data_IF_745141071859
#
_entry.id   IF_745141071859
#
_cell.length_a   1.000
_cell.length_b   1.000
_cell.length_c   1.000
_cell.angle_alpha   90.00
_cell.angle_beta   90.00
_cell.angle_gamma   90.00
#
_symmetry.space_group_name_H-M   'P 1'
#
loop_
_entity.id
_entity.type
_entity.pdbx_description
1 polymer ?
#
# COMPACT_ATOMS: atom_id res chain seq x y z
N UNK A 1 11.80 -19.45 3.49
CA UNK A 1 11.47 -17.97 4.28
C UNK A 1 12.11 -16.89 2.56
N UNK A 2 10.55 -16.31 1.92
CA UNK A 2 10.80 -15.49 1.25
C UNK A 2 11.38 -13.87 1.87
N UNK A 3 12.29 -13.24 0.66
CA UNK A 3 12.59 -11.74 1.41
C UNK A 3 11.34 -11.01 1.23
N UNK A 4 11.60 -9.69 1.49
CA UNK A 4 10.66 -9.08 1.50
C UNK A 4 10.42 -8.64 -0.16
N UNK A 5 11.45 -8.35 -0.48
CA UNK A 5 10.68 -8.18 -2.09
C UNK A 5 9.88 -9.55 -3.00
N UNK A 6 10.45 -10.73 -2.51
CA UNK A 6 9.62 -12.25 -2.84
C UNK A 6 8.41 -12.07 -2.28
N UNK A 7 8.11 -11.72 -1.08
CA UNK A 7 7.16 -11.88 -0.79
C UNK A 7 6.16 -10.53 -1.63
N UNK A 8 6.52 -9.18 -1.46
CA UNK A 8 5.37 -8.06 -2.08
C UNK A 8 5.31 -8.78 -3.69
N UNK A 9 6.00 -9.34 -4.38
CA UNK A 9 6.11 -10.51 -5.90
C UNK A 9 4.76 -11.30 -5.74
N UNK A 10 5.14 -11.77 -5.04
CA UNK A 10 4.22 -13.16 -4.55
C UNK A 10 2.43 -12.60 -4.19
N UNK A 11 2.57 -11.29 -3.49
CA UNK A 11 1.14 -10.63 -3.42
C UNK A 11 0.71 -9.30 -4.54
N UNK A 12 1.56 -9.24 -5.58
CA UNK A 12 1.14 -8.59 -6.90
C UNK A 12 1.77 -7.53 -7.27
N UNK A 13 3.29 -7.23 -6.16
CA UNK A 13 3.89 -5.88 -7.08
C UNK A 13 3.88 -5.67 -8.28
N UNK A 14 4.30 -6.52 -9.12
CA UNK A 14 4.15 -6.63 -11.01
C UNK A 14 3.18 -5.97 -11.14
N UNK A 15 2.15 -6.07 -10.68
CA UNK A 15 0.90 -5.98 -11.19
C UNK A 15 0.14 -4.66 -11.28
N UNK A 16 0.84 -3.49 -10.28
CA UNK A 16 0.62 -2.24 -9.79
C UNK A 16 0.79 -1.07 -11.31
N UNK A 17 0.73 -0.22 -11.64
CA UNK A 17 0.85 1.03 -12.13
C UNK A 17 1.50 1.86 -11.13
N UNK A 18 2.51 2.02 -11.28
CA UNK A 18 3.36 3.12 -11.08
C UNK A 18 4.05 3.91 -12.06
N UNK A 19 4.76 4.69 -11.56
CA UNK A 19 6.02 5.92 -12.72
C UNK A 19 6.77 5.34 -11.98
N UNK A 20 7.83 6.20 -13.06
CA UNK A 20 8.92 5.81 -12.42
C UNK A 20 9.54 6.34 -10.99
N UNK A 21 9.03 7.69 -10.40
CA UNK A 21 9.90 8.16 -9.22
C UNK A 21 9.23 7.29 -8.25
N UNK A 22 8.01 6.43 -8.23
CA UNK A 22 7.19 5.64 -7.33
C UNK A 22 7.77 4.00 -7.47
N UNK A 23 8.60 3.32 -8.51
CA UNK A 23 9.29 2.54 -8.58
C UNK A 23 10.59 2.82 -8.24
N UNK A 24 11.62 3.46 -8.25
CA UNK A 24 12.49 4.38 -7.70
C UNK A 24 12.40 4.37 -6.19
N UNK A 25 11.31 4.90 -5.35
CA UNK A 25 10.69 4.94 -4.21
C UNK A 25 10.84 3.63 -3.29
N UNK A 26 10.19 2.85 -4.10
CA UNK A 26 9.81 1.19 -3.81
C UNK A 26 10.52 0.51 -3.31
N UNK A 27 11.50 0.22 -5.00
CA UNK A 27 12.67 -0.38 -4.50
C UNK A 27 13.75 0.17 -3.47
N UNK A 28 14.01 1.80 -3.47
CA UNK A 28 14.61 1.94 -2.45
C UNK A 28 13.98 1.60 -0.71
N UNK A 29 12.91 1.53 -0.88
CA UNK A 29 12.11 1.11 0.28
C UNK A 29 12.39 -0.22 0.44
N UNK A 30 11.97 -1.25 -0.42
CA UNK A 30 12.14 -2.13 0.07
C UNK A 30 13.74 -2.70 0.48
N UNK A 31 14.68 -2.05 -0.02
CA UNK A 31 15.94 -2.12 0.34
C UNK A 31 16.36 -2.15 1.73
N UNK A 32 15.51 -0.89 2.12
CA UNK A 32 15.69 -0.50 3.49
C UNK A 32 15.16 -1.12 4.41
N UNK A 33 14.44 -1.75 4.09
CA UNK A 33 12.97 -2.36 5.33
C UNK A 33 13.30 -3.99 5.39
N UNK A 34 14.41 -4.67 4.12
CA UNK A 34 14.57 -5.70 4.18
C UNK A 34 15.33 -6.40 5.75
N UNK A 35 16.27 -5.87 5.96
CA UNK A 35 16.83 -6.80 7.44
C UNK A 35 15.80 -6.55 8.44
N UNK A 36 14.82 -5.21 8.58
CA UNK A 36 14.17 -5.67 9.53
C UNK A 36 13.11 -6.35 9.47
N UNK A 37 12.55 -6.97 7.97
CA UNK A 37 11.46 -7.97 7.88
C UNK A 37 11.58 -9.19 8.11
N UNK A 38 12.79 -9.57 7.41
CA UNK A 38 13.84 -10.50 7.90
C UNK A 38 13.98 -10.93 9.71
N UNK A 39 14.23 -10.03 10.06
CA UNK A 39 14.24 -10.32 11.66
C UNK A 39 12.82 -10.43 12.36
N UNK A 40 11.81 -9.61 11.87
CA UNK A 40 10.37 -9.86 12.34
C UNK A 40 10.23 -11.34 11.57
N UNK A 41 10.00 -11.45 10.50
CA UNK A 41 9.89 -12.89 10.08
C UNK A 41 10.89 -14.48 10.85
N UNK A 42 11.71 -13.98 11.58
CA UNK A 42 12.82 -15.11 12.28
C UNK A 42 11.52 -14.69 13.90
N UNK A 43 11.58 -13.81 14.38
CA UNK A 43 10.89 -13.51 15.45
C UNK A 43 9.18 -14.38 15.58
N UNK A 44 9.17 -13.90 14.48
CA UNK A 44 7.37 -14.56 14.30
C UNK A 44 7.18 -15.74 13.42
N UNK A 45 8.05 -16.66 13.74
CA UNK A 45 7.77 -17.76 12.38
C UNK A 45 6.44 -18.38 12.29
N UNK A 46 5.58 -18.54 13.47
CA UNK A 46 4.31 -18.70 12.96
C UNK A 46 3.44 -17.85 12.13
N UNK A 47 3.38 -16.90 12.30
CA UNK A 47 2.86 -16.00 11.41
C UNK A 47 3.42 -15.84 9.60
N UNK A 48 1.77 -15.94 8.83
CA UNK A 48 2.38 -16.16 7.67
C UNK A 48 3.03 -14.88 7.09
N UNK A 49 3.94 -14.35 5.89
CA UNK A 49 4.78 -13.50 5.83
C UNK A 49 3.96 -12.50 5.45
N UNK A 50 2.50 -12.87 4.28
CA UNK A 50 1.92 -12.10 3.85
C UNK A 50 1.27 -11.62 4.92
N UNK A 51 0.72 -11.72 6.07
CA UNK A 51 0.31 -11.11 7.13
C UNK A 51 1.53 -9.95 7.99
N UNK A 52 2.65 -10.28 8.06
CA UNK A 52 3.93 -9.73 8.21
C UNK A 52 4.16 -8.63 7.13
N UNK A 53 4.22 -8.95 6.41
CA UNK A 53 4.25 -7.72 4.96
C UNK A 53 3.28 -6.58 5.63
N UNK A 54 1.85 -6.93 5.61
CA UNK A 54 0.91 -6.03 5.83
C UNK A 54 1.07 -5.16 6.95
N UNK A 55 1.72 -5.98 8.30
CA UNK A 55 1.80 -5.41 9.67
C UNK A 55 3.20 -4.09 9.44
N UNK A 56 4.43 -4.64 8.40
CA UNK A 56 5.53 -3.70 7.90
C UNK A 56 4.81 -2.66 7.28
N UNK A 57 4.06 -2.84 6.42
CA UNK A 57 3.00 -1.71 5.29
C UNK A 57 2.37 -0.44 6.01
N UNK A 58 1.46 -1.18 7.63
CA UNK A 58 1.02 -0.48 8.01
C UNK A 58 1.71 0.36 8.69
N UNK A 59 2.56 0.09 9.50
CA UNK A 59 3.43 0.82 10.10
C UNK A 59 4.16 1.97 9.45
N UNK A 60 4.56 1.76 8.55
CA UNK A 60 5.55 2.49 7.06
C UNK A 60 4.16 3.36 6.61
N UNK A 61 2.65 3.47 6.43
CA UNK A 61 2.06 4.32 6.35
C UNK A 61 1.85 5.21 7.19
N UNK A 62 1.49 4.68 8.33
CA UNK A 62 1.39 5.35 9.69
C UNK A 62 2.37 6.61 10.00
N UNK A 63 3.75 5.97 9.85
CA UNK A 63 4.66 6.88 10.08
C UNK A 63 4.96 7.71 9.19
N UNK A 64 4.79 7.43 7.90
CA UNK A 64 4.70 8.46 6.73
C UNK A 64 3.46 9.14 7.05
N UNK A 65 1.98 9.00 7.24
CA UNK A 65 1.28 10.11 7.30
C UNK A 65 1.70 10.94 8.41
N UNK A 66 1.95 10.09 9.64
CA UNK A 66 2.88 11.67 10.53
C UNK A 66 3.36 12.73 10.39
N UNK A 67 4.30 12.00 9.61
CA UNK A 67 5.15 12.78 8.84
C UNK A 67 5.34 13.97 8.25
N UNK A 68 4.51 13.56 7.15
CA UNK A 68 3.72 14.34 6.17
C UNK A 68 3.09 15.62 6.49
N UNK A 69 2.16 15.01 7.90
CA UNK A 69 0.98 16.09 8.50
C UNK A 69 1.79 16.83 9.25
N UNK A 70 2.96 16.27 9.89
CA UNK A 70 3.94 17.31 10.52
C UNK A 70 4.93 18.29 9.67
N UNK A 71 5.18 17.73 8.42
CA UNK A 71 5.92 18.52 7.35
C UNK A 71 4.73 19.55 7.21
N UNK A 72 3.15 19.12 6.70
CA UNK A 72 2.34 20.10 6.38
C UNK A 72 2.04 21.56 7.22
N UNK A 73 1.66 21.45 8.34
CA UNK A 73 2.03 22.22 9.64
C UNK A 73 3.28 23.10 9.58
N UNK A 74 4.36 22.50 9.78
CA UNK A 74 5.85 23.01 9.15
C UNK A 74 6.04 24.09 8.17
N UNK A 75 5.42 23.58 7.05
CA UNK A 75 5.23 24.20 5.53
C UNK A 75 4.32 25.64 5.51
N UNK A 76 3.15 25.49 6.13
CA UNK A 76 2.25 25.85 6.31
C UNK A 76 2.54 27.13 7.56
N UNK A 77 3.19 27.01 8.55
CA UNK A 77 4.00 27.93 9.46
C UNK A 77 4.72 28.78 8.98
N UNK A 78 5.53 28.21 8.45
CA UNK A 78 6.73 28.85 7.48
C UNK A 78 6.55 29.90 6.38
N UNK A 79 5.72 29.20 5.54
CA UNK A 79 4.88 29.62 4.20
C UNK A 79 4.19 31.07 4.46
N UNK A 80 3.99 30.84 6.17
CA UNK A 80 3.17 32.54 6.91
C UNK A 80 4.51 33.20 7.08
N UNK A 81 5.47 32.83 7.45
CA UNK A 81 7.00 33.82 7.71
C UNK A 81 7.70 34.24 6.38
N UNK A 82 7.62 32.89 5.49
CA UNK A 82 8.21 33.30 3.93
C UNK A 82 7.96 34.36 3.21
N UNK A 83 6.54 34.65 3.07
CA UNK A 83 5.42 35.72 2.74
C UNK A 83 6.31 37.11 3.32
N UNK A 84 6.61 36.83 4.45
CA UNK A 84 7.42 38.08 4.84
C UNK A 84 9.10 38.06 4.44
N UNK A 85 9.89 37.25 4.46
CA UNK A 85 11.24 37.64 4.50
C UNK A 85 11.74 36.82 2.96
N UNK A 86 11.77 35.45 2.46
CA UNK A 86 12.73 34.60 1.66
C UNK A 86 11.93 33.98 0.38
N UNK A 87 11.98 33.78 -1.13
CA UNK A 87 11.26 33.12 -1.95
C UNK A 87 11.04 32.02 -1.72
N UNK A 88 9.89 31.66 -2.74
CA UNK A 88 9.47 30.22 -2.53
C UNK A 88 9.74 28.69 -3.20
N UNK A 89 11.01 28.82 -3.26
CA UNK A 89 11.45 27.97 -4.49
C UNK A 89 11.91 26.53 -3.98
N UNK A 90 12.28 26.46 -2.68
CA UNK A 90 12.66 25.31 -1.51
C UNK A 90 11.85 24.28 -0.95
N UNK A 91 10.84 25.32 -0.54
CA UNK A 91 8.86 24.72 -0.12
C UNK A 91 8.18 23.64 -0.89
N UNK A 92 8.34 24.13 -2.27
CA UNK A 92 7.77 23.12 -3.79
C UNK A 92 8.23 21.88 -3.70
N UNK A 93 10.02 21.79 -3.09
CA UNK A 93 10.76 20.46 -4.01
C UNK A 93 10.11 19.19 -2.81
N UNK A 94 10.20 20.14 -1.22
CA UNK A 94 10.03 19.05 -0.30
C UNK A 94 8.48 18.55 -0.21
N UNK A 95 7.74 19.94 -0.74
CA UNK A 95 6.59 19.10 -0.16
C UNK A 95 6.15 17.67 -1.24
N UNK A 96 6.46 18.48 -2.45
CA UNK A 96 6.04 17.27 -3.74
C UNK A 96 7.06 15.49 -3.76
N UNK A 97 8.13 15.85 -3.13
CA UNK A 97 8.82 14.51 -2.32
C UNK A 97 7.92 13.56 -1.17
N UNK A 98 7.64 14.45 0.04
CA UNK A 98 6.77 13.56 0.43
C UNK A 98 5.26 13.10 0.39
N UNK A 99 4.97 13.95 -0.44
CA UNK A 99 3.36 13.27 -1.40
C UNK A 99 3.56 12.32 -1.95
N UNK A 100 4.94 12.78 -2.94
CA UNK A 100 5.20 10.87 -3.75
C UNK A 100 5.10 9.71 -2.95
N UNK A 101 6.25 9.95 -1.85
CA UNK A 101 6.59 8.58 -0.60
C UNK A 101 5.32 8.04 0.05
N UNK A 102 4.25 9.14 0.28
CA UNK A 102 3.18 8.68 0.71
C UNK A 102 1.85 7.62 0.42
N UNK A 103 2.04 8.35 -0.75
CA UNK A 103 1.39 7.58 -2.28
C UNK A 103 1.48 6.42 -2.67
N UNK A 104 2.86 6.18 -3.08
CA UNK A 104 3.73 4.98 -3.19
C UNK A 104 3.51 3.80 -2.25
N UNK A 105 3.87 4.57 -1.29
CA UNK A 105 3.30 3.71 0.03
C UNK A 105 1.97 3.44 0.90
N UNK A 106 1.18 3.71 0.33
CA UNK A 106 -0.25 3.96 0.58
C UNK A 106 -0.62 2.83 -0.59
N UNK A 107 -0.21 2.83 -1.94
CA UNK A 107 -0.34 2.13 -2.88
C UNK A 107 0.70 -0.01 -2.58
N UNK A 108 1.47 0.25 -1.97
CA UNK A 108 1.73 -0.87 -1.49
C UNK A 108 0.66 -1.45 -0.59
N UNK A 109 0.48 -0.22 0.29
CA UNK A 109 0.20 -0.91 1.64
C UNK A 109 -1.66 -1.47 1.26
N UNK A 110 -2.38 -1.02 0.61
CA UNK A 110 -3.75 -1.42 -0.59
C UNK A 110 -3.48 -2.71 -0.90
N UNK A 111 -2.55 -2.81 -2.03
CA UNK A 111 -2.11 -4.64 -2.22
C UNK A 111 -2.26 -5.38 -1.23
N UNK A 112 -1.29 -5.09 -0.25
CA UNK A 112 -1.39 -5.70 1.02
C UNK A 112 -2.91 -6.23 1.75
N UNK A 113 -3.48 -5.22 1.86
CA UNK A 113 -4.98 -4.92 2.07
C UNK A 113 -6.02 -6.34 1.88
N UNK A 114 -5.98 -5.54 -0.17
CA UNK A 114 -6.57 -6.52 -0.76
C UNK A 114 -6.07 -8.29 -1.14
N UNK A 115 -4.78 -8.26 -1.11
CA UNK A 115 -4.12 -9.64 -0.99
C UNK A 115 -4.31 -10.38 0.51
N UNK A 116 -4.44 -9.79 1.77
CA UNK A 116 -4.96 -10.36 2.90
C UNK A 116 -6.49 -10.41 3.33
N UNK A 117 -7.40 -10.12 2.42
CA UNK A 117 -8.87 -10.06 2.42
C UNK A 117 -9.42 -9.06 3.39
N UNK A 118 -8.76 -8.19 3.69
CA UNK A 118 -8.87 -6.97 4.64
C UNK A 118 -10.11 -6.21 3.84
N UNK A 119 -11.41 -6.01 4.77
CA UNK A 119 -12.25 -5.06 3.96
C UNK A 119 -12.55 -4.18 3.24
N UNK A 120 -13.37 -4.38 2.39
CA UNK A 120 -13.37 -3.30 1.22
C UNK A 120 -13.63 -1.74 1.70
N UNK A 121 -14.61 -1.43 2.51
CA UNK A 121 -14.98 -1.00 3.27
C UNK A 121 -13.97 0.29 3.99
N UNK A 122 -13.59 -0.42 5.24
CA UNK A 122 -12.16 -0.30 5.47
C UNK A 122 -10.82 0.50 4.61
N UNK A 123 -10.54 -0.40 3.45
CA UNK A 123 -9.86 -0.14 2.52
C UNK A 123 -10.36 1.57 1.98
N UNK A 124 -11.52 1.79 1.65
CA UNK A 124 -12.23 2.61 1.16
C UNK A 124 -12.09 4.08 2.12
N UNK A 125 -12.40 3.78 3.03
CA UNK A 125 -12.34 5.18 3.91
C UNK A 125 -10.81 5.53 4.33
N UNK A 126 -9.62 4.12 4.62
CA UNK A 126 -8.36 4.74 4.46
C UNK A 126 -8.19 5.58 3.10
N UNK A 127 -8.25 5.13 1.88
CA UNK A 127 -8.32 5.59 0.40
C UNK A 127 -9.02 7.54 0.40
N UNK A 128 -10.26 7.39 0.85
CA UNK A 128 -10.39 8.69 1.08
C UNK A 128 -9.50 9.38 2.13
N UNK A 129 -9.11 9.20 3.06
CA UNK A 129 -8.56 9.87 4.34
C UNK A 129 -7.13 10.43 3.55
N UNK A 130 -6.66 9.38 2.73
CA UNK A 130 -5.18 9.52 2.80
C UNK A 130 -5.13 10.61 1.35
N UNK A 131 -6.18 10.22 0.49
CA UNK A 131 -6.86 11.14 -0.88
C UNK A 131 -6.72 12.63 0.05
N UNK A 132 -7.33 12.70 0.87
CA UNK A 132 -7.39 14.09 1.38
C UNK A 132 -6.17 14.66 1.93
N UNK A 133 -5.34 13.86 2.89
CA UNK A 133 -4.18 14.41 2.79
C UNK A 133 -3.64 14.48 1.72
N UNK A 134 -3.41 14.16 0.88
CA UNK A 134 -2.54 14.40 -0.46
C UNK A 134 -3.17 15.62 -1.43
N UNK A 135 -4.12 15.41 -1.54
CA UNK A 135 -4.98 16.79 -2.55
C UNK A 135 -6.56 16.85 -1.56
N UNK A 136 -6.20 18.04 -0.66
CA UNK A 136 -7.51 18.48 0.02
C UNK A 136 -8.74 18.76 -0.37
N UNK A 137 -8.56 18.94 -1.85
CA UNK A 137 -10.10 19.55 -2.60
C UNK A 137 -10.52 18.07 -3.00
N UNK A 138 -11.75 16.86 -1.97
CA UNK A 138 -12.39 16.21 -2.41
C UNK A 138 -13.49 15.74 -3.86
N UNK A 139 -13.52 17.02 -4.19
CA UNK A 139 -14.24 17.57 -5.62
C UNK A 139 -13.52 17.72 -6.67
N UNK A 140 -12.07 17.84 -6.27
CA UNK A 140 -11.41 17.80 -7.69
C UNK A 140 -11.07 16.53 -7.89
N UNK A 141 -10.95 16.99 -9.72
CA UNK A 141 -10.05 15.34 -10.14
C UNK A 141 -9.33 14.59 -9.41
N UNK A 142 -7.98 15.38 -9.58
CA UNK A 142 -6.76 14.82 -8.78
C UNK A 142 -7.31 14.20 -7.29
N UNK A 143 -7.93 14.45 -6.88
CA UNK A 143 -8.51 13.78 -5.22
C UNK A 143 -9.26 12.56 -5.68
N UNK A 144 -9.92 12.52 -6.83
CA UNK A 144 -10.84 11.24 -7.51
C UNK A 144 -9.89 10.14 -7.66
N UNK A 145 -9.04 10.72 -8.57
CA UNK A 145 -7.95 10.41 -9.62
C UNK A 145 -7.04 9.56 -8.02
N UNK A 146 -6.67 9.79 -7.67
CA UNK A 146 -5.58 9.27 -6.61
C UNK A 146 -6.66 8.47 -5.64
N UNK A 147 -7.70 8.79 -5.06
CA UNK A 147 -8.56 8.09 -4.55
C UNK A 147 -8.69 6.15 -5.42
N UNK A 148 -9.25 6.77 -6.80
CA UNK A 148 -9.22 5.45 -7.51
C UNK A 148 -7.99 4.42 -7.79
N UNK A 149 -6.89 5.12 -7.75
CA UNK A 149 -5.38 4.52 -7.57
C UNK A 149 -4.97 3.81 -6.99
N UNK A 150 -5.49 4.22 -5.42
CA UNK A 150 -5.37 3.34 -4.01
C UNK A 150 -6.52 1.91 -3.95
N UNK A 151 -7.85 2.32 -4.43
CA UNK A 151 -8.35 1.18 -4.70
C UNK A 151 -8.55 0.25 -6.07
N UNK A 152 -7.63 0.43 -7.24
CA UNK A 152 -6.80 -0.42 -8.12
C UNK A 152 -6.07 -1.35 -7.46
N UNK A 153 -4.83 -0.66 -6.58
CA UNK A 153 -3.78 -1.03 -6.29
C UNK A 153 -4.67 -2.53 -4.79
N UNK A 154 -5.68 -2.08 -4.57
CA UNK A 154 -6.63 -2.72 -3.72
C UNK A 154 -6.96 -4.48 -4.30
N UNK A 155 -7.47 -3.69 -5.33
CA UNK A 155 -8.33 -4.86 -6.46
C UNK A 155 -7.21 -5.48 -6.94
N UNK A 156 -6.07 -5.21 -6.91
CA UNK A 156 -4.85 -5.86 -7.62
C UNK A 156 -4.65 -6.83 -6.73
N UNK A 157 -4.65 -6.58 -5.44
CA UNK A 157 -4.23 -7.70 -4.64
C UNK A 157 -5.21 -8.61 -4.30
N UNK A 158 -6.53 -8.36 -4.13
CA UNK A 158 -7.65 -9.24 -4.73
C UNK A 158 -7.50 -10.54 -5.76
N UNK A 159 -7.01 -10.24 -6.64
CA UNK A 159 -6.88 -10.36 -8.06
C UNK A 159 -5.45 -11.66 -7.50
N UNK A 160 -4.72 -10.72 -6.97
CA UNK A 160 -3.20 -11.89 -7.16
C UNK A 160 -4.01 -13.02 -5.52
N UNK A 161 -4.43 -12.53 -5.26
CA UNK A 161 -4.81 -13.51 -3.78
C UNK A 161 -5.39 -14.79 -4.55
N UNK A 162 -6.88 -14.28 -5.30
CA UNK A 162 -7.65 -15.33 -6.43
C UNK A 162 -6.73 -16.37 -7.45
N UNK A 163 -5.92 -15.72 -7.75
CA UNK A 163 -4.96 -16.42 -8.49
C UNK A 163 -3.89 -17.26 -7.59
N UNK A 164 -3.55 -16.99 -6.51
CA UNK A 164 -2.81 -17.76 -5.54
C UNK A 164 -3.29 -19.24 -4.99
N UNK A 165 -4.75 -18.90 -5.03
CA UNK A 165 -5.59 -20.04 -4.32
C UNK A 165 -5.70 -21.11 -5.23
N UNK A 166 -5.39 -22.36 -4.58
CA UNK A 166 -5.72 -23.63 -5.70
C UNK A 166 -7.03 -23.66 -6.00
N UNK A 167 -7.15 -23.61 -7.29
CA UNK A 167 -8.64 -23.90 -7.83
C UNK A 167 -9.02 -24.97 -7.22
N UNK A 168 -10.02 -25.32 -6.42
CA UNK A 168 -10.64 -26.19 -5.84
C UNK A 168 -11.09 -27.24 -6.67
N UNK A 169 -10.97 -28.26 -6.73
CA UNK A 169 -11.16 -29.11 -8.06
C UNK A 169 -12.53 -29.61 -7.78
N UNK A 170 -13.15 -28.50 -8.80
CA UNK A 170 -14.65 -29.13 -8.76
C UNK A 170 -14.92 -30.65 -9.19
N UNK A 171 -14.19 -31.26 -9.63
CA UNK A 171 -13.65 -32.62 -10.01
C UNK A 171 -13.83 -33.43 -8.34
N UNK A 172 -13.52 -33.15 -7.38
CA UNK A 172 -13.31 -33.90 -6.23
C UNK A 172 -14.94 -33.33 -5.52
N UNK A 173 -15.44 -32.23 -5.41
CA UNK A 173 -16.89 -32.56 -5.03
C UNK A 173 -17.84 -33.38 -5.78
N UNK A 174 -17.63 -32.89 -7.02
CA UNK A 174 -18.52 -34.26 -8.03
C UNK A 174 -18.09 -35.61 -7.97
N UNK A 175 -16.82 -36.10 -7.76
CA UNK A 175 -16.54 -37.55 -7.29
C UNK A 175 -17.19 -37.99 -5.88
N UNK A 176 -17.11 -37.49 -4.94
CA UNK A 176 -17.89 -37.45 -3.97
C UNK A 176 -18.67 -37.26 -3.47
N UNK A 177 -20.10 -36.71 -4.44
CA UNK A 177 -21.04 -36.97 -4.74
C UNK A 177 -21.54 -37.78 -5.44
N UNK A 178 -21.16 -38.72 -6.29
CA UNK A 178 -21.46 -39.33 -7.46
C UNK A 178 -20.99 -41.08 -6.44
N UNK A 179 -20.04 -40.64 -5.59
CA UNK A 179 -19.87 -42.13 -4.40
C UNK A 179 -21.08 -41.88 -3.31
N UNK A 180 -21.52 -41.09 -3.27
CA UNK A 180 -22.64 -41.11 -2.15
C UNK A 180 -23.95 -41.85 -2.80
N UNK A 181 -23.83 -41.44 -4.22
CA UNK A 181 -25.25 -41.54 -4.78
C UNK A 181 -25.37 -43.24 -5.29
N UNK A 182 -23.76 -43.74 -5.38
CA UNK A 182 -24.23 -45.12 -5.82
C UNK A 182 -23.69 -46.53 -4.80
N UNK A 183 -24.33 -46.04 -2.71
CA UNK A 183 -24.11 -46.73 -2.24
C UNK A 183 -25.60 -46.88 -1.79
#
# INVERSE_FOLDING_TARGET
>A
MQTLEETLNAIGLPTLVLDDHEREFIAGFISHRSAFFDSVCQQKAEKPQRELVLGLLTQSVEQNREAFSSTQATINNMTQLFEEHVGKAHAGKFKTSNQLELAALAKLWFLAQGYNGIDVSYANDHASEISNLLRPDEDSPEWHHQRQRFMQAYYAGIEQHHKNQPKASIFLTIKNQLKKAFK
#
